data_IF_903699671572
#
_entry.id   IF_903699671572
#
_cell.length_a   1.000
_cell.length_b   1.000
_cell.length_c   1.000
_cell.angle_alpha   90.00
_cell.angle_beta   90.00
_cell.angle_gamma   90.00
#
_symmetry.space_group_name_H-M   'P 1'
#
loop_
_entity.id
_entity.type
_entity.pdbx_description
1 polymer ?
#
# COMPACT_ATOMS: atom_id res chain seq x y z
N UNK A 1 -7.13 -6.10 -16.46
CA UNK A 1 -7.92 -6.13 -15.15
C UNK A 1 -7.55 -5.46 -14.84
N UNK A 2 -8.17 -4.46 -14.05
CA UNK A 2 -8.04 -2.42 -13.90
C UNK A 2 -7.11 -2.26 -12.41
N UNK A 3 -6.12 -2.04 -12.92
CA UNK A 3 -5.71 -1.23 -11.83
C UNK A 3 -6.09 -0.08 -11.27
N UNK A 4 -6.19 0.33 -9.86
CA UNK A 4 -6.98 1.52 -9.48
C UNK A 4 -6.02 2.38 -10.17
N UNK A 5 -6.41 3.94 -10.93
CA UNK A 5 -6.11 4.75 -11.68
C UNK A 5 -6.39 5.61 -10.90
N UNK A 6 -7.05 6.04 -10.68
CA UNK A 6 -7.37 7.05 -9.83
C UNK A 6 -8.75 6.99 -8.50
N UNK A 7 -8.63 8.03 -7.63
CA UNK A 7 -8.85 8.19 -6.03
C UNK A 7 -9.71 9.55 -6.37
N UNK A 8 -11.07 9.65 -6.22
CA UNK A 8 -11.93 10.97 -5.94
C UNK A 8 -12.98 10.91 -4.99
N UNK A 9 -12.40 12.16 -3.81
CA UNK A 9 -12.99 12.21 -2.72
C UNK A 9 -14.10 13.21 -2.84
N UNK A 10 -15.25 12.93 -2.42
CA UNK A 10 -16.55 14.17 -2.24
C UNK A 10 -16.92 14.50 -0.91
N UNK A 11 -16.95 15.59 -0.37
CA UNK A 11 -17.70 16.42 0.97
C UNK A 11 -18.36 16.94 0.36
N UNK A 12 -19.41 16.75 1.16
CA UNK A 12 -20.97 17.65 1.09
C UNK A 12 -20.95 18.13 -0.51
N UNK A 13 -21.15 16.95 -1.29
CA UNK A 13 -21.72 17.36 -2.84
C UNK A 13 -19.76 18.22 -3.93
N UNK A 14 -19.19 18.51 -2.59
CA UNK A 14 -17.83 19.34 -3.29
C UNK A 14 -16.79 17.94 -3.61
N UNK A 15 -16.03 17.86 -4.50
CA UNK A 15 -15.07 17.39 -4.86
C UNK A 15 -13.35 17.81 -4.14
N UNK A 16 -13.45 17.19 -2.69
CA UNK A 16 -12.55 17.37 -2.10
C UNK A 16 -11.00 16.91 -2.35
N UNK A 17 -10.69 16.35 -3.09
CA UNK A 17 -9.80 15.44 -3.88
C UNK A 17 -9.67 14.87 -4.60
N UNK A 18 -8.90 14.75 -5.57
CA UNK A 18 -9.02 14.01 -7.01
C UNK A 18 -7.84 13.72 -7.65
N UNK A 19 -7.14 12.32 -7.07
CA UNK A 19 -6.01 11.79 -7.39
C UNK A 19 -6.12 10.80 -8.26
N UNK A 20 -4.89 11.03 -9.53
CA UNK A 20 -4.56 10.19 -10.68
C UNK A 20 -3.09 9.39 -10.51
N UNK A 21 -3.22 8.04 -11.20
CA UNK A 21 -1.75 7.17 -10.38
C UNK A 21 -1.33 6.61 -11.48
N UNK A 22 0.08 6.36 -11.77
CA UNK A 22 0.98 6.06 -12.80
C UNK A 22 1.49 5.09 -12.15
N UNK A 23 2.05 4.24 -13.23
CA UNK A 23 2.45 2.40 -13.16
C UNK A 23 3.07 2.32 -13.85
N UNK A 24 4.07 1.60 -13.60
CA UNK A 24 5.07 0.49 -14.31
C UNK A 24 4.84 -1.02 -14.21
N UNK A 25 4.11 -1.82 -14.74
CA UNK A 25 3.62 -3.39 -14.30
C UNK A 25 2.75 -2.30 -13.28
N UNK A 26 2.80 -3.61 -11.63
CA UNK A 26 1.64 -3.33 -10.87
C UNK A 26 2.36 -1.77 -9.94
N UNK A 27 3.60 -1.88 -9.91
CA UNK A 27 4.05 -0.64 -9.21
C UNK A 27 3.43 1.09 -9.09
N UNK A 28 2.97 1.38 -8.15
CA UNK A 28 2.52 2.97 -8.37
C UNK A 28 3.93 3.55 -8.26
N UNK A 29 4.05 4.05 -9.17
CA UNK A 29 5.59 5.26 -9.34
C UNK A 29 4.71 6.40 -9.25
N UNK A 30 3.81 7.17 -9.45
CA UNK A 30 3.52 8.81 -9.24
C UNK A 30 1.63 8.98 -8.67
N UNK A 31 1.45 9.67 -7.87
CA UNK A 31 0.12 10.68 -7.97
C UNK A 31 -0.18 11.57 -7.92
N UNK A 32 -1.21 12.14 -8.99
CA UNK A 32 -0.95 13.85 -9.23
C UNK A 32 -2.38 14.21 -8.76
N UNK A 33 -2.56 15.76 -8.75
CA UNK A 33 -3.84 16.44 -8.41
C UNK A 33 -4.53 16.80 -9.44
N UNK A 34 -5.37 16.02 -9.58
CA UNK A 34 -6.27 16.71 -11.02
C UNK A 34 -7.41 17.58 -10.18
N UNK A 35 -7.24 18.42 -9.12
CA UNK A 35 -7.46 19.48 -8.97
C UNK A 35 -6.62 20.92 -9.24
N UNK A 36 -5.24 20.19 -9.38
CA UNK A 36 -4.17 21.32 -9.25
C UNK A 36 -3.62 20.82 -10.26
N UNK A 37 -4.06 21.61 -11.49
CA UNK A 37 -3.14 21.39 -12.81
C UNK A 37 -2.06 20.13 -12.50
N UNK A 38 -2.35 18.78 -12.97
CA UNK A 38 -2.02 17.44 -12.45
C UNK A 38 -0.60 17.46 -11.78
N UNK A 39 -0.55 18.45 -11.03
CA UNK A 39 0.43 18.94 -9.96
C UNK A 39 1.20 17.25 -9.40
N UNK A 40 2.47 17.09 -9.27
CA UNK A 40 3.15 15.72 -8.68
C UNK A 40 2.54 15.92 -7.40
N UNK A 41 1.75 14.37 -6.74
CA UNK A 41 1.49 14.80 -5.10
C UNK A 41 2.93 14.18 -4.57
N UNK A 42 3.22 12.79 -5.08
CA UNK A 42 4.20 12.04 -4.71
C UNK A 42 4.60 11.21 -5.94
N UNK A 43 5.88 10.70 -5.76
CA UNK A 43 7.24 10.04 -6.35
C UNK A 43 7.31 8.55 -5.89
N UNK A 44 7.60 7.79 -5.57
CA UNK A 44 7.94 7.01 -5.17
C UNK A 44 8.65 5.65 -5.88
N UNK A 45 10.04 5.24 -5.70
CA UNK A 45 10.89 4.67 -5.99
C UNK A 45 11.12 3.21 -5.13
N UNK A 46 10.60 2.42 -6.54
CA UNK A 46 10.67 1.01 -6.20
C UNK A 46 12.36 0.25 -6.24
N UNK A 47 12.62 -1.04 -5.72
CA UNK A 47 13.85 -1.64 -5.42
C UNK A 47 13.56 -2.44 -7.43
N UNK A 48 14.19 -2.27 -8.08
CA UNK A 48 14.28 -2.64 -9.41
C UNK A 48 14.08 -4.27 -9.72
N UNK A 49 15.31 -4.55 -8.64
CA UNK A 49 15.04 -6.32 -8.71
C UNK A 49 13.76 -7.14 -8.28
N UNK A 50 13.01 -6.29 -7.75
CA UNK A 50 11.21 -6.86 -7.54
C UNK A 50 9.98 -6.60 -8.41
N UNK A 51 9.99 -8.04 -9.16
CA UNK A 51 8.89 -7.21 -10.25
C UNK A 51 7.43 -6.73 -9.38
N UNK A 52 7.30 -7.04 -8.57
CA UNK A 52 5.85 -6.52 -7.89
C UNK A 52 6.26 -5.59 -6.68
N UNK A 53 5.45 -4.47 -6.14
CA UNK A 53 5.19 -3.85 -5.22
C UNK A 53 5.63 -4.43 -3.64
N UNK A 54 6.58 -5.04 -3.53
CA UNK A 54 7.70 -5.49 -2.29
C UNK A 54 8.32 -5.10 -1.83
N UNK A 55 8.93 -3.84 -2.23
CA UNK A 55 10.09 -3.11 -2.01
C UNK A 55 10.03 -1.67 -2.22
N UNK A 56 10.11 -0.49 -1.57
CA UNK A 56 9.42 0.60 -1.50
C UNK A 56 11.31 0.88 -1.13
N UNK A 57 11.64 1.93 -1.96
CA UNK A 57 12.88 2.06 -1.75
C UNK A 57 12.71 4.16 -0.85
N UNK A 58 12.10 4.70 -1.90
CA UNK A 58 12.18 5.94 -1.63
C UNK A 58 10.67 6.75 -1.83
N UNK A 59 10.39 7.81 -1.06
CA UNK A 59 9.14 8.63 -1.69
C UNK A 59 9.69 10.18 -1.71
N UNK A 60 9.24 10.69 -2.47
CA UNK A 60 9.27 12.45 -2.88
C UNK A 60 8.27 12.64 -2.70
N UNK A 61 7.49 13.71 -1.93
CA UNK A 61 6.65 14.47 -1.33
C UNK A 61 6.77 15.83 -1.11
N UNK A 62 6.00 16.63 -1.37
CA UNK A 62 5.94 18.68 -0.67
C UNK A 62 7.53 18.37 -1.19
N UNK A 63 8.21 17.95 -2.16
CA UNK A 63 9.82 18.34 -2.51
C UNK A 63 11.15 17.76 -1.17
N UNK A 64 10.53 17.11 -0.51
CA UNK A 64 11.13 16.39 0.42
C UNK A 64 11.42 14.88 -0.01
N UNK A 65 12.57 14.34 0.22
CA UNK A 65 13.19 13.09 0.10
C UNK A 65 12.91 12.15 1.64
N UNK A 66 11.92 10.81 1.38
CA UNK A 66 11.85 9.99 2.44
C UNK A 66 12.84 8.94 1.74
N UNK A 67 13.39 8.00 2.56
CA UNK A 67 13.47 6.47 2.76
C UNK A 67 13.00 5.73 3.49
N UNK A 68 12.19 4.42 3.00
CA UNK A 68 11.79 3.36 3.34
C UNK A 68 12.99 2.48 4.47
N UNK A 69 12.25 1.98 5.55
CA UNK A 69 12.49 0.74 6.31
C UNK A 69 11.26 -0.67 6.49
N UNK A 70 11.90 -1.75 5.79
CA UNK A 70 10.92 -2.81 5.84
C UNK A 70 11.22 -3.89 7.16
N UNK A 71 10.56 -4.14 7.27
CA UNK A 71 10.93 -5.75 7.98
C UNK A 71 11.04 -6.78 6.95
N UNK A 72 11.02 -8.10 7.74
CA UNK A 72 11.03 -9.29 6.73
C UNK A 72 9.58 -9.39 6.27
N UNK A 73 8.80 -9.05 6.76
CA UNK A 73 7.42 -9.40 6.16
C UNK A 73 7.01 -8.33 5.01
N UNK A 74 7.54 -7.30 4.69
CA UNK A 74 7.85 -6.33 3.68
C UNK A 74 6.83 -4.99 4.08
N UNK A 75 6.82 -5.56 5.66
CA UNK A 75 5.91 -4.34 5.81
C UNK A 75 6.86 -2.94 6.17
N UNK A 76 6.64 -1.73 6.27
CA UNK A 76 7.11 -0.47 6.83
C UNK A 76 7.28 -0.42 7.97
N UNK A 77 8.23 -0.52 8.49
CA UNK A 77 8.82 -0.06 9.90
C UNK A 77 9.23 1.14 10.58
N UNK A 78 9.92 1.76 9.55
CA UNK A 78 10.43 3.53 9.71
C UNK A 78 10.62 3.60 8.47
N UNK A 79 10.33 5.04 8.40
CA UNK A 79 10.24 5.87 7.30
C UNK A 79 11.32 7.50 7.69
N UNK A 80 12.25 7.16 6.91
CA UNK A 80 13.89 8.41 7.22
C UNK A 80 13.73 9.28 6.40
N UNK A 81 14.00 10.86 7.24
CA UNK A 81 13.45 12.06 5.92
C UNK A 81 15.49 11.96 5.78
N UNK A 82 15.98 13.03 4.45
CA UNK A 82 16.82 13.34 3.59
C UNK A 82 18.07 13.18 4.50
N UNK A 83 17.87 13.54 5.85
CA UNK A 83 19.17 13.39 7.29
C UNK A 83 19.00 12.51 7.72
N UNK A 84 18.45 11.31 7.26
CA UNK A 84 18.29 10.09 7.85
C UNK A 84 17.88 9.92 9.63
N UNK A 85 16.98 11.55 9.95
CA UNK A 85 15.80 11.30 10.97
C UNK A 85 14.79 10.83 11.30
N UNK A 86 13.90 10.03 12.15
CA UNK A 86 12.95 8.99 11.67
C UNK A 86 11.97 10.17 11.71
N UNK A 87 11.54 10.14 10.21
CA UNK A 87 9.74 11.17 10.23
C UNK A 87 8.51 10.43 10.43
N UNK A 88 8.61 8.65 10.43
CA UNK A 88 7.03 8.53 11.19
C UNK A 88 7.75 6.83 10.92
N UNK A 89 6.94 6.17 12.43
CA UNK A 89 7.39 4.93 12.34
C UNK A 89 5.63 3.72 12.39
N UNK A 90 5.99 2.91 12.46
CA UNK A 90 4.56 1.80 12.23
C UNK A 90 4.93 0.78 12.69
N UNK A 91 4.33 0.20 14.18
CA UNK A 91 3.84 -0.94 14.39
C UNK A 91 2.57 -1.78 13.69
N UNK A 92 2.55 -3.33 13.78
CA UNK A 92 1.83 -3.96 13.27
C UNK A 92 1.29 -5.18 14.44
N UNK A 93 -0.15 -4.89 14.22
CA UNK A 93 -0.92 -5.98 14.66
C UNK A 93 0.17 -7.62 13.80
N UNK A 94 -0.54 -8.72 13.86
CA UNK A 94 -0.27 -9.95 13.42
C UNK A 94 -1.00 -10.00 11.68
N UNK A 95 -2.53 -9.39 11.74
CA UNK A 95 -3.12 -9.24 11.12
C UNK A 95 -3.04 -7.43 10.41
N UNK A 96 -1.89 -7.11 10.56
CA UNK A 96 -1.85 -5.78 9.94
C UNK A 96 -2.45 -4.44 10.57
N UNK A 97 -3.39 -4.37 11.71
CA UNK A 97 -3.65 -3.27 12.70
C UNK A 97 -2.58 -2.25 12.58
N UNK A 98 -2.55 -0.98 12.25
CA UNK A 98 -1.32 0.29 12.62
C UNK A 98 -1.39 0.95 13.71
N UNK A 99 -0.32 0.53 14.48
CA UNK A 99 0.15 2.05 15.21
C UNK A 99 1.35 2.74 14.62
N UNK A 100 1.12 3.85 14.88
CA UNK A 100 1.85 5.15 14.38
C UNK A 100 2.25 6.21 14.65
N UNK A 101 3.85 6.68 14.98
CA UNK A 101 3.95 7.94 15.12
C UNK A 101 4.62 8.67 14.45
N UNK A 102 4.96 10.08 14.47
CA UNK A 102 5.60 11.05 13.66
C UNK A 102 4.24 11.91 12.92
N UNK A 103 4.46 12.28 11.91
CA UNK A 103 3.87 13.56 11.25
C UNK A 103 3.82 13.45 9.86
N UNK A 104 4.98 12.21 9.27
CA UNK A 104 4.68 12.33 7.82
C UNK A 104 3.61 11.13 7.45
N UNK A 105 2.40 11.42 6.65
CA UNK A 105 1.54 10.59 6.18
C UNK A 105 1.86 10.63 4.66
N UNK A 106 1.72 9.21 4.38
CA UNK A 106 2.53 8.38 3.21
C UNK A 106 1.95 7.08 3.22
N UNK A 107 1.24 6.79 1.81
CA UNK A 107 0.24 5.53 1.67
C UNK A 107 1.31 3.90 1.98
N UNK A 108 2.62 3.94 1.95
CA UNK A 108 2.91 2.43 1.83
C UNK A 108 3.36 1.78 3.11
N UNK A 109 2.33 1.00 3.68
CA UNK A 109 2.66 0.32 5.02
C UNK A 109 2.97 -0.62 5.11
N UNK A 110 2.15 -1.59 5.77
CA UNK A 110 1.46 -3.16 5.33
C UNK A 110 1.83 -3.92 3.98
N UNK A 111 2.67 -4.65 4.17
CA UNK A 111 3.10 -5.53 2.99
C UNK A 111 3.50 -4.76 2.00
N UNK A 112 3.88 -3.13 2.03
CA UNK A 112 5.03 -2.55 1.46
C UNK A 112 3.49 -2.23 0.01
N UNK A 113 1.99 -2.38 0.84
CA UNK A 113 1.29 -2.15 0.01
C UNK A 113 0.51 -0.71 0.71
N UNK A 114 -0.32 -0.12 -0.73
CA UNK A 114 -1.34 1.06 -0.77
C UNK A 114 -1.77 1.12 0.26
N UNK A 115 -2.02 1.83 1.63
CA UNK A 115 -2.90 1.89 2.28
C UNK A 115 -3.66 3.07 2.46
N UNK A 116 -4.99 2.80 2.50
CA UNK A 116 -5.94 3.98 1.98
C UNK A 116 -6.76 4.58 3.23
N UNK A 117 -6.16 5.47 3.58
CA UNK A 117 -6.60 5.93 5.14
C UNK A 117 -7.94 6.30 4.83
N UNK A 118 -8.81 6.61 4.10
CA UNK A 118 -9.95 7.32 3.52
C UNK A 118 -11.18 5.88 3.75
N UNK A 119 -10.46 4.70 3.44
CA UNK A 119 -11.41 3.55 3.11
C UNK A 119 -11.01 2.53 4.74
N UNK A 120 -9.88 2.90 5.41
CA UNK A 120 -9.31 2.09 6.05
C UNK A 120 -9.00 0.35 5.44
N UNK A 121 -8.35 0.55 3.91
CA UNK A 121 -8.04 -0.23 3.59
C UNK A 121 -7.09 -0.43 3.27
N UNK A 122 -6.25 -1.47 3.25
CA UNK A 122 -5.25 -1.45 2.08
C UNK A 122 -5.37 -2.18 0.58
N UNK A 123 -4.70 -1.88 -0.44
CA UNK A 123 -5.16 -2.05 -1.90
C UNK A 123 -4.25 -2.89 -2.37
N UNK A 124 -4.20 -4.00 -3.00
CA UNK A 124 -3.56 -4.80 -3.32
C UNK A 124 -3.85 -5.48 -5.08
N UNK A 125 -4.35 -3.86 -5.31
CA UNK A 125 -3.99 -4.54 -6.78
C UNK A 125 -5.53 -5.15 -7.39
N UNK A 126 -5.44 -6.61 -7.03
CA UNK A 126 -6.60 -7.65 -7.14
C UNK A 126 -7.81 -7.35 -6.28
N UNK A 127 -6.75 -7.09 -5.10
CA UNK A 127 -7.93 -7.22 -3.84
C UNK A 127 -7.93 -5.54 -3.10
N UNK A 128 -8.84 -5.86 -2.11
CA UNK A 128 -9.45 -4.65 -0.71
C UNK A 128 -8.55 -5.38 0.39
N UNK A 129 -7.94 -5.39 1.12
CA UNK A 129 -7.64 -6.13 2.47
C UNK A 129 -8.14 -4.88 3.62
N UNK A 130 -9.17 -5.47 4.42
CA UNK A 130 -9.29 -4.63 6.07
C UNK A 130 -8.50 -5.86 6.74
N UNK A 131 -7.73 -4.61 7.67
CA UNK A 131 -7.06 -4.71 8.69
C UNK A 131 -7.69 -5.14 10.27
N UNK A 132 -9.11 -4.54 10.07
CA UNK A 132 -9.62 -4.75 11.42
C UNK A 132 -10.52 -6.38 11.23
N UNK A 133 -10.57 -6.85 10.27
CA UNK A 133 -11.40 -8.50 9.95
C UNK A 133 -10.04 -9.05 9.58
N UNK A 134 -8.99 -9.52 9.25
CA UNK A 134 -8.16 -9.88 9.22
C UNK A 134 -8.48 -10.51 7.84
N UNK A 135 -9.55 -9.44 6.91
CA UNK A 135 -9.48 -10.73 5.98
C UNK A 135 -9.90 -9.93 4.47
N UNK A 136 -10.16 -10.57 3.10
CA UNK A 136 -10.11 -9.83 1.71
C UNK A 136 -11.74 -9.32 2.08
N UNK A 137 -11.83 -8.15 1.15
CA UNK A 137 -13.54 -7.48 1.15
C UNK A 137 -13.96 -7.89 0.33
N UNK A 138 -13.25 -8.52 -1.10
CA UNK A 138 -13.59 -9.02 -2.17
C UNK A 138 -13.23 -11.04 -1.93
N UNK A 139 -14.02 -11.83 -2.67
CA UNK A 139 -14.08 -12.92 -3.64
C UNK A 139 -12.39 -13.01 -3.78
N UNK A 140 -11.62 -13.94 -3.85
CA UNK A 140 -10.52 -14.18 -4.75
C UNK A 140 -10.50 -14.52 -6.25
N UNK A 141 -10.04 -13.62 -6.97
CA UNK A 141 -9.92 -13.86 -8.70
C UNK A 141 -9.65 -14.87 -9.12
N UNK A 142 -9.27 -16.08 -8.11
CA UNK A 142 -8.76 -17.35 -8.52
C UNK A 142 -9.67 -17.81 -8.69
N UNK A 143 -10.58 -18.12 -7.65
CA UNK A 143 -11.70 -18.70 -6.87
C UNK A 143 -11.04 -19.65 -6.38
N UNK A 144 -11.42 -20.71 -6.06
CA UNK A 144 -10.71 -22.13 -5.45
C UNK A 144 -9.85 -22.69 -5.65
N UNK A 145 -8.87 -21.93 -6.97
CA UNK A 145 -7.67 -22.37 -6.83
C UNK A 145 -6.33 -21.82 -6.11
N UNK A 146 -7.03 -20.47 -5.29
CA UNK A 146 -6.28 -19.85 -4.66
C UNK A 146 -6.93 -20.63 -2.98
N UNK A 147 -7.56 -21.92 -3.01
CA UNK A 147 -8.00 -22.14 -1.34
C UNK A 147 -9.60 -22.26 -0.78
N UNK A 148 -9.90 -23.09 0.04
CA UNK A 148 -11.21 -23.16 0.06
C UNK A 148 -12.23 -21.69 0.82
N UNK A 149 -11.21 -20.90 1.32
CA UNK A 149 -11.43 -19.82 1.84
C UNK A 149 -11.16 -18.85 0.85
N UNK A 150 -12.12 -18.13 0.31
CA UNK A 150 -11.92 -17.46 -0.78
C UNK A 150 -12.02 -15.88 0.01
N UNK A 151 -12.12 -15.58 1.22
CA UNK A 151 -11.66 -14.16 1.59
C UNK A 151 -10.40 -14.35 2.70
N UNK A 152 -9.59 -15.70 2.89
CA UNK A 152 -8.59 -15.70 3.93
C UNK A 152 -7.36 -15.13 3.15
N UNK A 153 -6.95 -15.03 4.45
CA UNK A 153 -5.23 -13.72 3.75
C UNK A 153 -4.33 -14.90 4.83
N UNK A 154 -3.45 -15.39 3.45
CA UNK A 154 -2.33 -15.74 3.47
C UNK A 154 -2.55 -17.20 4.58
N UNK A 155 -3.79 -17.90 4.14
CA UNK A 155 -4.24 -19.31 4.86
C UNK A 155 -3.86 -19.35 5.96
N UNK A 156 -3.89 -18.24 6.76
CA UNK A 156 -3.46 -17.44 8.11
C UNK A 156 -2.36 -17.58 8.82
N UNK A 157 -1.05 -18.09 7.67
CA UNK A 157 0.17 -17.69 8.08
C UNK A 157 0.77 -16.86 7.90
N UNK A 158 0.21 -15.95 8.63
CA UNK A 158 0.61 -14.28 8.31
C UNK A 158 2.03 -14.00 9.17
N UNK A 159 2.81 -15.05 9.83
CA UNK A 159 4.20 -15.13 9.91
C UNK A 159 5.21 -15.15 8.95
N UNK A 160 4.60 -16.32 7.77
CA UNK A 160 5.58 -16.96 7.29
C UNK A 160 5.32 -17.33 5.42
N UNK A 161 4.06 -16.28 5.61
CA UNK A 161 3.28 -15.96 3.94
C UNK A 161 3.52 -14.48 3.92
N UNK A 162 3.30 -14.49 2.36
CA UNK A 162 2.92 -12.94 2.02
C UNK A 162 1.89 -13.27 0.59
N UNK A 163 1.34 -12.75 0.75
CA UNK A 163 0.77 -12.14 -0.92
C UNK A 163 0.97 -10.90 -1.59
N UNK A 164 1.71 -10.84 -2.95
CA UNK A 164 2.08 -9.33 -3.27
C UNK A 164 0.95 -9.06 -4.31
N UNK A 165 -0.12 -9.56 -4.94
CA UNK A 165 -1.04 -8.94 -5.54
C UNK A 165 -2.51 -8.82 -5.23
N UNK A 166 -2.51 -9.67 -4.27
CA UNK A 166 -4.14 -10.13 -3.97
C UNK A 166 -4.65 -11.02 -4.64
N UNK A 167 -4.07 -12.37 -4.78
CA UNK A 167 -4.43 -13.51 -5.50
C UNK A 167 -3.76 -14.98 -5.19
N UNK A 168 -2.27 -14.93 -4.75
CA UNK A 168 -1.26 -15.63 -4.24
C UNK A 168 -0.85 -16.25 -2.73
N UNK A 169 -1.22 -16.63 -2.28
CA UNK A 169 0.35 -16.83 -1.25
C UNK A 169 1.19 -17.29 -1.09
N UNK A 170 2.46 -16.60 -0.98
CA UNK A 170 3.84 -17.36 -1.32
C UNK A 170 4.63 -17.57 -0.25
N UNK A 171 5.01 -18.17 0.24
CA UNK A 171 5.63 -18.78 1.71
C UNK A 171 7.33 -17.80 1.28
N UNK A 172 7.91 -17.82 2.34
CA UNK A 172 9.33 -17.51 2.56
C UNK A 172 10.01 -18.27 2.22
#
# INVERSE_FOLDING_TARGET
MGRRYMKKVTVNGTVASHERYLYRGYLQLAALDMLDNRNVLRTLLWDPLEPVATRPLALVQAASLYCYGTDFNKNVTEVFDGQGTIAATYDYSPYGIVGSTGNLVQPVQWSSEMNDGKLALVYYNYRYYNLADGRWINRDPIAEEGGWNLYGFVDNEVVFSIDYLGKETNEF
#
